data_IF_094191472444
#
_entry.id   IF_094191472444
#
_cell.length_a   1.000
_cell.length_b   1.000
_cell.length_c   1.000
_cell.angle_alpha   90.00
_cell.angle_beta   90.00
_cell.angle_gamma   90.00
#
_symmetry.space_group_name_H-M   'P 1'
#
loop_
_entity.id
_entity.type
_entity.pdbx_description
1 polymer ?
#
# COMPACT_ATOMS: atom_id res chain seq x y z
N UNK A 1 -0.27 12.80 23.20
CA UNK A 1 -1.61 12.03 24.02
C UNK A 1 -0.67 11.62 25.63
N UNK A 2 -1.83 12.14 26.67
CA UNK A 2 -1.05 11.38 28.37
C UNK A 2 -1.65 9.97 27.93
N UNK A 3 -2.43 9.27 27.58
CA UNK A 3 -2.41 8.00 27.43
C UNK A 3 -1.70 6.82 26.58
N UNK A 4 -0.84 5.66 27.07
CA UNK A 4 -0.14 4.99 26.01
C UNK A 4 -0.72 3.70 26.35
N UNK A 5 -0.67 3.17 25.16
CA UNK A 5 -1.08 1.48 24.58
C UNK A 5 0.12 0.51 24.28
N UNK A 6 1.62 0.70 24.62
CA UNK A 6 2.84 0.51 24.62
C UNK A 6 3.53 1.05 25.60
N UNK A 7 3.92 -0.36 27.04
CA UNK A 7 4.51 -0.12 28.14
C UNK A 7 5.80 0.70 28.01
N UNK A 8 6.73 0.21 26.88
CA UNK A 8 7.58 1.00 26.70
C UNK A 8 7.87 2.39 26.42
N UNK A 9 6.52 3.35 25.88
CA UNK A 9 7.03 4.53 25.39
C UNK A 9 5.80 4.92 27.11
N UNK A 10 5.26 4.88 28.14
CA UNK A 10 5.10 4.78 29.54
C UNK A 10 5.59 5.94 29.89
N UNK A 11 5.49 7.21 30.71
CA UNK A 11 6.02 8.16 31.46
C UNK A 11 5.43 8.38 32.23
N UNK A 12 6.61 9.24 33.48
CA UNK A 12 5.71 9.57 34.78
C UNK A 12 4.70 10.41 34.91
N UNK A 13 3.33 9.60 34.96
CA UNK A 13 2.15 10.45 35.51
C UNK A 13 0.93 10.11 34.27
N UNK A 14 1.31 9.10 33.48
CA UNK A 14 0.48 8.74 32.26
C UNK A 14 -0.22 7.90 32.59
N UNK A 15 -1.77 7.28 31.96
CA UNK A 15 -2.38 6.71 31.76
C UNK A 15 -1.91 5.10 30.78
N UNK A 16 -1.94 4.07 31.32
CA UNK A 16 -1.30 2.96 30.15
C UNK A 16 -2.82 2.10 29.98
N UNK A 17 -3.07 1.61 28.98
CA UNK A 17 -4.26 0.90 28.58
C UNK A 17 -3.73 -0.16 27.98
N UNK A 18 -4.01 -1.39 28.51
CA UNK A 18 -3.74 -2.45 28.24
C UNK A 18 -4.71 -3.51 27.22
N UNK A 19 -4.25 -3.62 26.06
CA UNK A 19 -5.14 -3.52 25.05
C UNK A 19 -5.01 -4.95 24.92
N UNK A 20 -5.53 -6.10 24.42
CA UNK A 20 -5.83 -7.32 23.80
C UNK A 20 -5.74 -7.21 22.33
N UNK A 21 -4.40 -7.45 21.78
CA UNK A 21 -4.36 -7.50 20.16
C UNK A 21 -4.19 -9.01 19.73
N UNK A 22 -4.09 -9.77 18.66
CA UNK A 22 -3.96 -10.74 17.93
C UNK A 22 -2.90 -11.24 18.33
N UNK A 23 -1.30 -10.77 18.44
CA UNK A 23 -0.13 -11.24 18.48
C UNK A 23 0.32 -11.19 19.95
N UNK A 24 -0.33 -10.39 20.83
CA UNK A 24 0.28 -9.74 21.72
C UNK A 24 -1.13 -9.34 23.30
N UNK A 25 -1.05 -9.58 24.04
CA UNK A 25 -2.28 -9.09 25.45
C UNK A 25 -1.09 -8.21 26.02
N UNK A 26 -1.80 -7.27 25.93
CA UNK A 26 -1.33 -5.72 26.83
C UNK A 26 -1.36 -5.88 28.27
N UNK A 27 -2.33 -6.53 29.06
CA UNK A 27 -2.39 -7.14 30.14
C UNK A 27 -0.96 -7.68 30.62
N UNK A 28 -0.25 -8.08 29.93
CA UNK A 28 1.20 -9.19 30.16
C UNK A 28 2.41 -7.86 31.15
N UNK A 29 1.98 -6.78 30.17
CA UNK A 29 3.07 -5.43 30.30
C UNK A 29 2.37 -4.69 31.39
N UNK A 30 1.09 -4.71 32.27
CA UNK A 30 0.84 -3.64 33.18
C UNK A 30 2.30 -3.68 34.05
N UNK A 31 2.86 -4.42 34.81
CA UNK A 31 3.55 -4.09 35.78
C UNK A 31 4.67 -3.80 34.60
N UNK A 32 5.15 -4.09 34.05
CA UNK A 32 6.70 -2.99 32.95
C UNK A 32 5.52 -1.32 32.98
N UNK A 33 4.43 -1.05 32.48
CA UNK A 33 3.73 0.14 33.02
C UNK A 33 4.16 0.89 34.18
N UNK A 34 3.97 0.45 34.77
CA UNK A 34 3.84 0.88 36.53
C UNK A 34 5.54 1.53 36.83
N UNK A 35 6.22 -0.03 36.28
CA UNK A 35 7.20 0.58 36.54
C UNK A 35 8.36 1.56 36.21
N UNK A 36 7.60 1.92 34.66
CA UNK A 36 7.69 2.90 34.00
C UNK A 36 7.06 4.26 34.09
N UNK A 37 5.88 4.26 34.98
CA UNK A 37 5.78 5.58 35.72
C UNK A 37 4.23 5.49 35.64
N UNK A 38 3.62 5.06 34.91
CA UNK A 38 1.88 5.21 34.67
C UNK A 38 1.07 5.23 36.15
N UNK A 39 0.49 6.25 35.96
CA UNK A 39 -0.34 7.03 37.48
C UNK A 39 -1.69 5.97 37.16
N UNK A 40 -2.04 5.13 35.90
CA UNK A 40 -3.50 4.71 36.01
C UNK A 40 -3.28 3.80 35.25
N UNK A 41 -3.76 2.57 35.37
CA UNK A 41 -4.22 1.54 34.56
C UNK A 41 -5.64 1.40 33.90
N UNK A 42 -6.01 1.06 32.52
CA UNK A 42 -7.42 0.93 32.12
C UNK A 42 -6.89 -0.57 31.93
N UNK A 43 -7.76 -1.78 32.51
CA UNK A 43 -7.49 -3.28 31.80
C UNK A 43 -8.89 -3.79 32.25
N UNK A 44 -8.74 -5.12 31.97
CA UNK A 44 -10.69 -6.06 31.90
C UNK A 44 -10.20 -6.76 32.82
N UNK A 45 -9.07 -6.71 34.01
CA UNK A 45 -9.02 -7.63 34.66
C UNK A 45 -7.71 -7.04 35.55
N UNK A 46 -7.93 -7.57 37.17
CA UNK A 46 -6.98 -7.82 37.69
C UNK A 46 -7.27 -6.11 38.88
N UNK A 47 -6.15 -5.88 39.72
CA UNK A 47 -6.13 -4.68 40.63
C UNK A 47 -4.66 -4.65 40.96
N UNK A 48 -4.07 -3.34 40.86
CA UNK A 48 -2.66 -3.06 40.68
C UNK A 48 -2.66 -1.90 41.88
N UNK A 49 -0.88 -2.09 41.96
CA UNK A 49 -0.75 -0.39 43.21
C UNK A 49 -0.60 0.69 42.70
N UNK A 50 -1.41 1.44 41.35
CA UNK A 50 -1.55 2.53 41.34
C UNK A 50 -3.02 2.60 40.98
N UNK A 51 -3.96 3.59 40.40
CA UNK A 51 -5.17 3.46 40.10
C UNK A 51 -5.16 3.05 39.01
N UNK A 52 -6.38 1.83 39.22
CA UNK A 52 -7.17 1.00 38.63
C UNK A 52 -8.19 1.40 38.01
N UNK A 53 -8.72 1.22 36.69
CA UNK A 53 -9.69 1.17 36.31
C UNK A 53 -10.09 -0.34 35.90
N UNK A 54 -11.09 -1.23 35.98
CA UNK A 54 -11.25 -2.18 34.84
C UNK A 54 -12.82 -1.93 34.27
N UNK A 55 -12.69 -2.34 33.30
CA UNK A 55 -13.56 -2.05 31.77
C UNK A 55 -13.91 -3.50 31.56
N UNK A 56 -14.86 -3.38 30.73
CA UNK A 56 -15.27 -4.73 30.15
C UNK A 56 -14.51 -4.77 28.45
N UNK A 57 -14.09 -3.99 28.14
CA UNK A 57 -13.37 -3.87 26.91
C UNK A 57 -12.73 -2.75 27.10
N UNK A 58 -11.21 -3.26 26.74
CA UNK A 58 -9.84 -1.39 26.79
C UNK A 58 -9.83 -1.25 25.51
N UNK A 59 -10.78 -1.82 24.25
CA UNK A 59 -10.54 -1.02 23.07
C UNK A 59 -11.58 -0.30 22.96
N UNK A 60 -12.86 -0.46 23.28
CA UNK A 60 -13.89 0.39 23.15
C UNK A 60 -13.44 1.28 24.02
N UNK A 61 -13.32 1.29 24.95
CA UNK A 61 -12.88 2.30 26.14
C UNK A 61 -11.78 3.28 25.68
N UNK A 62 -10.82 2.70 24.43
CA UNK A 62 -9.60 3.42 24.27
C UNK A 62 -10.32 4.41 23.15
N UNK A 63 -11.28 3.41 22.13
CA UNK A 63 -12.29 4.69 21.19
C UNK A 63 -12.94 5.57 21.45
N UNK A 64 -13.86 5.17 22.99
CA UNK A 64 -14.35 6.34 23.23
C UNK A 64 -13.23 7.63 23.57
N UNK A 65 -12.51 6.84 24.49
CA UNK A 65 -11.56 8.05 24.90
C UNK A 65 -11.05 8.87 24.24
N UNK A 66 -10.35 8.27 22.64
CA UNK A 66 -9.92 9.17 21.71
C UNK A 66 -11.20 10.53 20.94
N UNK A 67 -12.16 9.52 20.91
CA UNK A 67 -13.18 10.49 20.31
C UNK A 67 -13.62 11.56 21.05
N UNK A 68 -13.77 11.53 22.55
CA UNK A 68 -14.13 12.46 23.45
C UNK A 68 -13.11 13.99 23.43
N UNK A 69 -12.01 13.14 23.42
CA UNK A 69 -10.74 14.10 23.72
C UNK A 69 -10.26 14.44 22.43
N UNK A 70 -10.21 14.30 21.27
CA UNK A 70 -9.63 13.98 19.98
C UNK A 70 -10.68 14.48 19.05
N UNK A 71 -11.66 13.80 18.78
CA UNK A 71 -12.52 14.10 17.52
C UNK A 71 -13.13 15.02 16.97
N UNK A 72 -13.16 16.35 18.06
CA UNK A 72 -13.57 17.85 17.61
C UNK A 72 -12.24 18.04 16.50
N UNK A 73 -11.28 17.56 16.82
CA UNK A 73 -10.02 17.94 16.05
C UNK A 73 -10.05 17.06 14.82
N UNK A 74 -9.78 15.95 14.78
CA UNK A 74 -10.02 14.75 13.71
C UNK A 74 -11.08 15.28 12.72
N UNK A 75 -12.64 16.01 13.00
CA UNK A 75 -13.40 15.93 11.97
C UNK A 75 -13.28 17.13 11.81
N UNK A 76 -12.17 18.44 11.51
CA UNK A 76 -11.89 18.51 10.77
C UNK A 76 -11.27 18.53 9.51
N UNK A 77 -10.50 17.67 9.82
CA UNK A 77 -9.77 16.95 8.67
C UNK A 77 -10.59 16.11 7.76
N UNK A 78 -10.48 16.67 6.60
CA UNK A 78 -11.25 15.75 5.44
C UNK A 78 -10.16 14.62 4.65
N UNK A 79 -10.84 13.27 5.34
CA UNK A 79 -10.30 11.55 5.77
C UNK A 79 -10.58 11.08 4.09
N UNK A 80 -9.60 10.51 3.40
CA UNK A 80 -9.96 9.69 2.40
C UNK A 80 -9.18 8.34 2.56
N UNK A 81 -10.24 7.16 2.62
CA UNK A 81 -9.51 5.94 2.76
C UNK A 81 -9.60 5.21 1.28
N UNK A 82 -8.87 4.34 0.79
CA UNK A 82 -8.39 3.84 -0.49
C UNK A 82 -8.18 2.52 -0.34
N UNK A 83 -9.01 1.72 -0.26
CA UNK A 83 -8.92 0.28 -0.48
C UNK A 83 -9.05 -0.48 -1.99
N UNK A 84 -8.76 -1.61 -1.60
CA UNK A 84 -8.43 -2.26 -3.23
C UNK A 84 -7.58 -3.73 -2.88
N UNK A 85 -7.52 -4.30 -3.92
CA UNK A 85 -5.85 -5.47 -4.09
C UNK A 85 -4.77 -4.80 -4.45
N UNK A 86 -4.69 -4.16 -5.62
CA UNK A 86 -3.96 -3.30 -6.05
C UNK A 86 -3.85 -1.81 -6.23
N UNK A 87 -2.80 -0.53 -6.56
CA UNK A 87 -3.58 0.51 -6.82
C UNK A 87 -3.17 1.11 -5.24
N UNK A 88 -3.33 0.87 -4.08
CA UNK A 88 -3.70 1.57 -2.77
C UNK A 88 -3.04 2.96 -2.73
N UNK A 89 -1.48 2.26 -2.61
CA UNK A 89 -0.47 3.26 -2.35
C UNK A 89 -0.62 4.30 -3.49
N UNK A 90 -0.26 3.74 -4.55
CA UNK A 90 0.09 4.93 -5.99
C UNK A 90 -1.11 6.15 -5.96
N UNK A 91 -2.95 5.74 -5.71
CA UNK A 91 -3.97 6.14 -5.52
C UNK A 91 -3.65 7.31 -4.59
N UNK A 92 -3.22 6.58 -3.23
CA UNK A 92 -3.17 7.77 -2.02
C UNK A 92 -1.98 8.74 -2.10
N UNK A 93 -1.07 8.08 -2.63
CA UNK A 93 0.47 9.38 -2.61
C UNK A 93 0.44 10.24 -3.77
N UNK A 94 -0.74 9.74 -5.05
CA UNK A 94 -0.79 11.07 -6.24
C UNK A 94 -2.04 11.86 -5.77
N UNK A 95 -3.01 11.59 -4.49
CA UNK A 95 -3.49 12.23 -4.24
C UNK A 95 -3.52 13.51 -3.56
N UNK A 96 -2.22 12.98 -2.42
CA UNK A 96 -1.62 13.78 -1.55
C UNK A 96 0.00 14.82 -2.50
N UNK A 97 0.51 14.09 -3.42
CA UNK A 97 1.02 14.94 -4.08
C UNK A 97 0.51 15.95 -5.14
N UNK A 98 -1.01 15.46 -5.86
CA UNK A 98 -1.31 16.65 -6.56
C UNK A 98 -2.16 17.70 -5.81
N UNK A 99 -2.21 17.28 -4.42
CA UNK A 99 -2.87 18.76 -3.39
C UNK A 99 -1.92 19.48 -2.77
N UNK A 100 -0.60 18.72 -2.48
CA UNK A 100 0.37 19.68 -2.02
C UNK A 100 0.88 20.42 -3.27
N UNK A 101 0.83 20.42 -4.53
CA UNK A 101 1.37 20.80 -5.53
C UNK A 101 0.25 22.63 -5.51
N UNK A 102 -1.24 22.16 -5.61
CA UNK A 102 -1.82 23.02 -5.68
C UNK A 102 -1.81 24.21 -4.25
N UNK A 103 -0.59 23.87 -3.18
CA UNK A 103 -0.72 24.27 -2.17
C UNK A 103 -2.11 24.22 -0.88
N UNK A 104 -2.42 23.17 -1.29
CA UNK A 104 -3.41 22.10 0.01
C UNK A 104 -2.75 21.58 0.44
N UNK A 105 -2.26 21.55 1.73
CA UNK A 105 -1.72 20.56 2.59
C UNK A 105 -2.32 19.40 2.84
N UNK A 106 -1.95 18.32 2.36
CA UNK A 106 -2.83 16.94 2.33
C UNK A 106 -1.41 15.68 3.45
N UNK A 107 -1.70 15.56 4.26
CA UNK A 107 -1.26 14.46 4.54
C UNK A 107 -1.24 13.03 4.19
N UNK A 108 -0.62 12.44 3.70
CA UNK A 108 -0.32 10.69 3.87
C UNK A 108 0.19 9.71 4.53
N UNK A 109 -0.62 8.82 4.99
CA UNK A 109 -0.60 7.19 5.85
C UNK A 109 -0.85 5.95 4.62
N UNK A 110 0.14 5.42 4.76
CA UNK A 110 0.08 4.23 3.84
C UNK A 110 1.48 3.30 3.65
N UNK A 111 1.42 2.04 3.20
CA UNK A 111 2.79 1.47 3.06
C UNK A 111 4.34 2.09 2.86
N UNK A 112 4.06 3.14 2.07
CA UNK A 112 5.51 3.62 2.19
C UNK A 112 5.98 4.88 2.99
N UNK A 113 5.16 4.80 4.07
CA UNK A 113 5.34 5.59 5.42
C UNK A 113 4.29 6.74 5.51
N UNK A 114 4.36 8.18 6.28
CA UNK A 114 3.79 8.82 6.90
C UNK A 114 4.60 10.08 6.21
N UNK A 115 3.92 11.02 5.54
CA UNK A 115 4.47 12.03 4.90
C UNK A 115 3.10 13.28 5.19
N UNK A 116 3.69 14.93 5.43
CA UNK A 116 3.62 15.77 4.97
C UNK A 116 4.18 16.77 4.26
N UNK A 117 3.62 17.17 3.33
CA UNK A 117 4.45 17.31 2.04
C UNK A 117 5.86 16.69 1.90
N UNK A 118 6.69 16.37 2.66
CA UNK A 118 7.90 15.25 2.91
C UNK A 118 7.68 13.96 3.80
N UNK A 119 8.34 12.85 3.24
CA UNK A 119 8.65 11.96 4.68
C UNK A 119 8.56 12.39 5.54
N UNK A 120 7.94 12.49 6.56
CA UNK A 120 7.84 12.15 8.08
C UNK A 120 8.96 11.01 8.71
N UNK A 121 8.34 9.86 8.40
CA UNK A 121 8.44 8.78 9.66
C UNK A 121 8.33 7.32 8.65
N UNK A 122 8.68 6.55 8.77
CA UNK A 122 8.46 5.06 8.03
C UNK A 122 7.33 4.30 9.21
N UNK A 123 6.34 3.46 8.67
CA UNK A 123 5.22 2.95 9.60
C UNK A 123 5.19 1.37 9.63
N UNK A 124 5.43 0.81 10.71
CA UNK A 124 5.30 -0.61 10.86
C UNK A 124 4.14 -1.39 9.79
N UNK A 125 2.78 -1.01 9.87
CA UNK A 125 2.00 -1.38 9.09
C UNK A 125 0.76 -0.48 7.82
N UNK A 126 0.97 -0.92 6.45
CA UNK A 126 -0.09 0.13 6.01
C UNK A 126 -1.63 0.98 6.94
N UNK A 127 -1.84 -0.01 7.58
CA UNK A 127 -2.75 1.49 8.39
C UNK A 127 -2.42 0.78 9.83
N UNK A 128 -1.96 1.67 9.97
CA UNK A 128 -1.62 1.68 11.69
C UNK A 128 -3.08 1.39 12.90
N UNK A 129 -2.81 1.04 13.58
CA UNK A 129 -3.37 0.34 14.62
C UNK A 129 -4.37 2.33 14.76
N UNK A 130 -5.54 1.87 16.11
CA UNK A 130 -6.53 3.40 16.00
C UNK A 130 -5.59 4.16 16.83
N UNK A 131 -4.52 3.93 17.91
CA UNK A 131 -4.03 4.97 19.27
C UNK A 131 -3.12 5.37 17.99
N UNK A 132 -2.14 5.00 17.57
CA UNK A 132 -0.80 5.49 16.52
C UNK A 132 -1.42 6.45 15.41
N UNK A 133 -2.85 5.81 14.85
CA UNK A 133 -3.38 6.72 13.68
C UNK A 133 -4.20 7.92 14.49
N UNK A 134 -4.56 7.63 15.21
CA UNK A 134 -4.76 8.95 15.93
C UNK A 134 -3.85 10.43 16.25
N UNK A 135 -3.01 9.57 16.42
CA UNK A 135 -1.56 10.37 17.03
C UNK A 135 -0.79 11.13 15.56
N UNK A 136 -1.35 10.23 14.26
CA UNK A 136 -0.76 10.82 13.17
C UNK A 136 -1.97 11.92 12.21
N UNK A 137 -3.20 11.57 13.03
CA UNK A 137 -3.94 12.54 12.36
C UNK A 137 -4.05 13.66 13.21
N UNK A 138 -3.80 13.79 14.29
CA UNK A 138 -3.60 14.96 15.36
C UNK A 138 -2.42 15.70 14.83
N UNK A 139 -1.23 14.89 14.11
CA UNK A 139 0.06 15.30 13.65
C UNK A 139 -0.22 16.64 12.54
N UNK A 140 -1.16 16.11 11.98
CA UNK A 140 -1.76 16.40 10.74
C UNK A 140 -2.56 17.81 10.87
N UNK A 141 -3.34 17.45 11.61
CA UNK A 141 -4.23 18.78 12.42
C UNK A 141 -3.38 19.67 13.06
N UNK A 142 -2.47 19.62 13.40
CA UNK A 142 -1.38 20.78 14.62
C UNK A 142 -0.58 21.30 13.24
N UNK A 143 -0.07 20.75 12.17
CA UNK A 143 0.44 21.26 10.66
C UNK A 143 -0.39 21.78 9.84
N UNK A 144 -1.72 22.16 10.28
CA UNK A 144 -2.88 22.60 9.47
C UNK A 144 -3.03 21.75 7.64
N UNK A 145 -2.63 20.65 7.96
CA UNK A 145 -3.19 19.59 6.77
C UNK A 145 -4.91 19.80 6.56
N UNK A 146 -5.59 20.41 5.26
CA UNK A 146 -7.27 20.07 4.81
C UNK A 146 -7.33 18.87 4.91
N UNK A 147 -6.28 18.14 4.23
CA UNK A 147 -6.64 16.62 4.01
C UNK A 147 -5.74 15.61 4.17
N UNK A 148 -6.12 14.81 4.85
CA UNK A 148 -5.40 13.20 4.69
C UNK A 148 -5.79 12.09 3.98
N UNK A 149 -5.12 11.53 3.13
CA UNK A 149 -5.37 10.12 2.14
C UNK A 149 -4.69 9.49 3.09
N UNK A 150 -5.72 8.47 3.23
CA UNK A 150 -4.84 6.85 3.87
C UNK A 150 -5.11 5.32 3.13
N UNK A 151 -4.43 4.35 2.98
CA UNK A 151 -4.72 2.94 2.84
C UNK A 151 -5.46 2.81 3.57
N UNK A 152 -6.09 1.99 3.40
CA UNK A 152 -6.61 0.79 4.23
C UNK A 152 -7.14 -0.57 3.41
N UNK A 153 -6.43 -1.22 4.37
CA UNK A 153 -6.12 -2.47 4.11
C UNK A 153 -7.29 -3.67 4.81
N UNK A 154 -7.40 -4.35 3.71
CA UNK A 154 -8.49 -5.37 4.09
C UNK A 154 -8.27 -6.11 6.10
N UNK A 155 -6.90 -6.64 6.60
CA UNK A 155 -6.84 -6.67 7.57
C UNK A 155 -6.38 -5.29 8.36
N UNK A 156 -6.67 -4.27 8.33
CA UNK A 156 -6.65 -3.31 8.77
C UNK A 156 -8.46 -2.75 9.34
N UNK A 157 -8.89 -3.23 8.66
CA UNK A 157 -10.54 -3.08 8.66
C UNK A 157 -10.93 -4.77 9.56
N UNK A 158 -10.26 -5.57 8.79
CA UNK A 158 -10.84 -6.89 9.37
C UNK A 158 -10.67 -6.90 11.45
N UNK A 159 -9.39 -6.09 11.64
CA UNK A 159 -8.97 -6.38 12.87
C UNK A 159 -9.35 -4.54 13.37
N UNK A 160 -10.06 -3.99 12.79
CA UNK A 160 -10.69 -2.78 13.22
C UNK A 160 -10.28 -1.44 13.73
N UNK A 161 -8.66 -1.55 12.58
CA UNK A 161 -7.76 -0.33 13.13
C UNK A 161 -8.27 1.09 13.05
N UNK A 162 -9.85 0.69 11.99
CA UNK A 162 -10.31 2.43 11.48
C UNK A 162 -11.76 1.92 12.13
N UNK A 163 -12.59 1.31 12.94
CA UNK A 163 -13.31 1.42 13.51
C UNK A 163 -14.45 2.95 13.77
N UNK A 164 -13.41 3.21 14.25
CA UNK A 164 -14.21 4.64 14.94
C UNK A 164 -13.93 6.12 13.83
N UNK A 165 -13.26 5.78 12.95
CA UNK A 165 -13.20 7.05 12.15
C UNK A 165 -14.42 7.31 11.03
N UNK A 166 -14.48 8.15 10.79
CA UNK A 166 -15.76 8.53 9.55
C UNK A 166 -15.10 9.40 8.90
N UNK A 167 -15.12 8.86 7.48
CA UNK A 167 -14.38 9.13 5.88
C UNK A 167 -15.85 9.90 5.14
N UNK A 168 -14.80 10.72 4.82
CA UNK A 168 -15.26 11.90 3.96
C UNK A 168 -15.26 11.39 2.32
N UNK A 169 -14.78 10.59 1.88
CA UNK A 169 -14.58 9.74 0.58
C UNK A 169 -13.97 8.00 1.49
N UNK A 170 -14.52 7.24 0.67
CA UNK A 170 -14.07 5.93 0.47
C UNK A 170 -13.99 5.66 -1.24
N UNK A 171 -12.85 5.07 -1.34
CA UNK A 171 -12.12 4.69 -2.45
C UNK A 171 -12.16 3.59 -2.72
N UNK A 172 -12.72 2.64 -3.78
CA UNK A 172 -12.06 1.59 -4.26
C UNK A 172 -11.80 0.88 -5.87
N UNK A 173 -10.21 0.36 -5.93
CA UNK A 173 -9.00 0.77 -7.00
C UNK A 173 -9.52 -0.97 -7.51
N UNK A 174 -9.34 -2.03 -6.82
CA UNK A 174 -9.70 -3.26 -7.58
C UNK A 174 -9.57 -5.02 -6.88
N UNK A 175 -10.80 -5.86 -7.04
CA UNK A 175 -10.44 -7.14 -6.17
C UNK A 175 -10.00 -8.33 -6.95
N UNK A 176 -8.97 -8.46 -6.85
CA UNK A 176 -8.05 -9.71 -7.45
C UNK A 176 -7.63 -11.02 -5.98
N UNK A 177 -7.27 -11.72 -7.00
CA UNK A 177 -6.66 -12.61 -6.18
C UNK A 177 -5.76 -12.05 -5.42
N UNK A 178 -5.57 -12.21 -3.78
CA UNK A 178 -4.67 -11.57 -2.38
C UNK A 178 -5.04 -12.17 -1.17
N UNK A 179 -4.06 -12.14 -0.22
CA UNK A 179 -4.75 -12.55 1.00
C UNK A 179 -6.04 -13.85 1.67
N UNK A 180 -6.02 -14.57 0.45
CA UNK A 180 -7.05 -15.86 0.75
C UNK A 180 -6.16 -16.73 2.27
N UNK A 181 -4.78 -16.72 2.20
CA UNK A 181 -4.79 -16.80 3.49
C UNK A 181 -5.41 -16.37 4.73
N UNK A 182 -5.77 -15.26 4.59
CA UNK A 182 -6.24 -15.09 5.91
C UNK A 182 -7.78 -14.80 5.60
N UNK A 183 -8.22 -14.28 4.51
CA UNK A 183 -9.74 -14.00 3.98
C UNK A 183 -10.37 -15.37 3.76
N UNK A 184 -10.06 -16.29 3.39
CA UNK A 184 -10.10 -17.69 2.81
C UNK A 184 -11.05 -17.74 2.03
N UNK A 185 -11.87 -16.70 1.43
CA UNK A 185 -12.90 -16.56 0.33
C UNK A 185 -12.59 -15.39 -0.18
N UNK A 186 -13.01 -15.48 -1.71
CA UNK A 186 -13.11 -14.03 -2.22
C UNK A 186 -14.04 -12.93 -1.75
N UNK A 187 -14.90 -14.21 -1.61
CA UNK A 187 -16.13 -12.90 -0.89
C UNK A 187 -16.20 -12.45 0.20
N UNK A 188 -15.61 -12.88 1.50
CA UNK A 188 -14.69 -12.71 2.64
C UNK A 188 -14.01 -11.45 2.52
N UNK A 189 -13.12 -11.40 1.44
CA UNK A 189 -12.32 -10.31 1.30
C UNK A 189 -12.51 -9.30 0.39
N UNK A 190 -14.11 -8.98 -0.20
CA UNK A 190 -14.34 -7.66 -0.86
C UNK A 190 -15.68 -7.37 0.08
N UNK A 191 -16.36 -8.63 1.43
CA UNK A 191 -16.83 -8.11 2.63
C UNK A 191 -16.14 -6.94 3.44
N UNK A 192 -14.99 -7.75 4.09
CA UNK A 192 -13.54 -6.56 4.80
C UNK A 192 -13.41 -5.41 4.24
N UNK A 193 -13.07 -5.50 2.79
CA UNK A 193 -12.94 -4.14 2.50
C UNK A 193 -14.24 -3.22 2.32
N UNK A 194 -15.84 -3.54 2.48
CA UNK A 194 -16.63 -3.13 2.23
C UNK A 194 -16.65 -2.11 3.59
N UNK A 195 -16.48 -2.84 4.61
CA UNK A 195 -16.42 -2.14 5.86
C UNK A 195 -16.15 -0.63 6.13
N UNK A 196 -15.11 -0.38 4.83
CA UNK A 196 -14.42 1.19 4.85
C UNK A 196 -16.04 2.03 4.78
N UNK A 197 -16.58 1.39 3.92
CA UNK A 197 -17.52 1.80 3.11
C UNK A 197 -18.93 2.65 4.14
N UNK A 198 -18.99 1.42 4.77
CA UNK A 198 -20.27 1.74 6.42
C UNK A 198 -19.36 2.27 7.46
N UNK A 199 -17.91 3.32 7.07
CA UNK A 199 -17.25 4.15 8.01
C UNK A 199 -16.98 5.41 7.49
N UNK A 200 -18.15 5.69 6.48
CA UNK A 200 -18.71 7.17 5.91
C UNK A 200 -19.43 7.95 6.52
N UNK A 201 -18.98 8.92 6.17
CA UNK A 201 -19.86 10.31 7.16
C UNK A 201 -21.47 10.10 6.31
N UNK A 202 -22.37 11.01 7.11
CA UNK A 202 -23.56 10.81 6.38
C UNK A 202 -23.86 11.34 5.21
N UNK A 203 -23.04 12.09 4.62
CA UNK A 203 -22.61 13.47 3.13
C UNK A 203 -21.51 12.17 2.85
N UNK A 204 -20.90 11.53 2.88
CA UNK A 204 -19.51 10.79 2.55
C UNK A 204 -20.03 10.63 1.32
N UNK A 205 -18.81 10.08 0.47
CA UNK A 205 -19.21 9.59 -0.74
C UNK A 205 -18.43 8.28 -1.22
N UNK A 206 -18.85 7.47 -2.20
CA UNK A 206 -18.53 5.99 -2.43
C UNK A 206 -17.83 6.09 -3.68
N UNK A 207 -16.27 6.12 -3.82
CA UNK A 207 -15.67 6.20 -5.19
C UNK A 207 -15.45 4.88 -6.05
N UNK A 208 -16.07 4.80 -6.82
CA UNK A 208 -15.70 2.83 -7.35
C UNK A 208 -15.49 2.70 -8.52
N UNK A 209 -14.56 1.87 -8.92
CA UNK A 209 -14.23 1.34 -9.93
C UNK A 209 -15.13 0.61 -10.64
N UNK A 210 -15.86 1.35 -11.77
CA UNK A 210 -16.93 0.60 -12.64
C UNK A 210 -16.31 -0.53 -13.10
N UNK A 211 -15.15 -0.68 -13.57
CA UNK A 211 -14.82 -1.86 -14.45
C UNK A 211 -14.63 -3.06 -13.87
N UNK A 212 -14.36 -3.03 -12.37
CA UNK A 212 -14.41 -4.10 -11.39
C UNK A 212 -15.56 -5.09 -11.08
N UNK A 213 -15.07 -6.41 -11.67
CA UNK A 213 -16.58 -7.49 -11.15
C UNK A 213 -16.82 -7.39 -9.64
N UNK A 214 -16.35 -6.83 -8.54
CA UNK A 214 -16.61 -6.46 -7.16
C UNK A 214 -17.22 -5.30 -6.81
N UNK A 215 -17.53 -4.03 -7.82
CA UNK A 215 -18.15 -2.93 -7.86
C UNK A 215 -19.01 -2.84 -7.01
N UNK A 216 -20.44 -4.43 -6.90
CA UNK A 216 -21.66 -3.61 -6.31
C UNK A 216 -21.78 -3.92 -4.95
N UNK A 217 -20.66 -4.53 -4.23
CA UNK A 217 -20.13 -4.71 -3.07
C UNK A 217 -19.94 -3.24 -2.50
N UNK A 218 -19.35 -2.88 -3.10
CA UNK A 218 -19.12 -0.80 -2.72
C UNK A 218 -19.95 0.48 -2.98
N UNK A 219 -20.86 0.06 -3.34
CA UNK A 219 -22.08 0.90 -4.14
C UNK A 219 -23.15 0.93 -2.69
N UNK A 220 -23.18 2.16 -2.29
CA UNK A 220 -23.93 2.63 -1.22
C UNK A 220 -25.56 2.42 -1.77
N UNK A 221 -26.40 2.15 -0.77
CA UNK A 221 -27.97 2.33 -0.99
C UNK A 221 -28.41 3.40 -1.34
N UNK A 222 -27.55 4.78 -0.87
CA UNK A 222 -28.08 6.04 -1.21
C UNK A 222 -26.95 6.89 -2.00
N UNK A 223 -27.50 7.71 -2.60
CA UNK A 223 -26.79 8.32 -3.98
C UNK A 223 -25.97 9.29 -3.56
N UNK A 224 -24.96 8.84 -2.97
CA UNK A 224 -23.42 9.15 -3.23
C UNK A 224 -22.70 8.36 -3.28
N UNK A 225 -23.31 7.59 -4.91
CA UNK A 225 -21.61 6.80 -5.18
C UNK A 225 -21.24 7.40 -6.67
N UNK A 226 -20.12 7.34 -6.66
CA UNK A 226 -19.58 7.89 -8.22
C UNK A 226 -18.38 7.15 -8.65
N UNK A 227 -18.83 6.64 -9.95
CA UNK A 227 -17.92 5.95 -10.62
C UNK A 227 -16.92 6.19 -11.47
N UNK A 228 -15.99 4.92 -11.88
CA UNK A 228 -14.82 5.92 -12.64
C UNK A 228 -14.69 4.43 -13.28
N UNK A 229 -14.05 5.03 -14.62
CA UNK A 229 -13.64 3.68 -15.92
C UNK A 229 -13.22 4.15 -17.17
N UNK A 230 -13.21 2.88 -17.69
CA UNK A 230 -13.19 2.77 -19.66
C UNK A 230 -14.65 2.09 -20.26
N UNK A 231 -14.79 1.26 -19.42
CA UNK A 231 -16.33 0.98 -20.15
C UNK A 231 -17.63 1.19 -19.60
N UNK A 232 -17.41 2.26 -18.59
CA UNK A 232 -18.69 3.16 -17.93
C UNK A 232 -18.31 3.71 -16.90
N UNK A 233 -19.33 4.48 -16.29
CA UNK A 233 -18.89 5.03 -14.92
C UNK A 233 -20.20 6.47 -15.20
N UNK A 234 -19.76 7.21 -13.89
CA UNK A 234 -20.25 8.98 -14.09
C UNK A 234 -18.88 10.01 -14.50
N UNK A 235 -17.79 9.19 -14.52
CA UNK A 235 -16.49 9.49 -14.99
C UNK A 235 -16.03 8.37 -15.54
N UNK A 236 -16.34 8.81 -16.83
CA UNK A 236 -15.73 8.18 -18.05
C UNK A 236 -14.13 8.10 -18.60
N UNK A 237 -13.19 7.78 -18.70
CA UNK A 237 -12.15 7.59 -19.48
C UNK A 237 -12.29 7.05 -21.30
N UNK A 238 -11.84 8.29 -21.81
CA UNK A 238 -12.57 8.41 -23.59
C UNK A 238 -11.50 7.62 -24.19
N UNK A 239 -10.54 7.79 -24.01
CA UNK A 239 -9.12 7.91 -24.72
C UNK A 239 -8.17 8.29 -23.81
N UNK A 240 -6.98 7.32 -24.37
CA UNK A 240 -5.89 8.11 -23.71
C UNK A 240 -4.42 7.42 -24.78
N UNK A 241 -3.66 8.12 -25.13
CA UNK A 241 -2.38 8.22 -25.98
C UNK A 241 -0.78 7.74 -25.60
N UNK A 242 -0.48 6.75 -26.11
CA UNK A 242 0.87 6.29 -25.32
C UNK A 242 1.58 7.50 -26.35
N UNK A 243 1.86 8.56 -26.34
CA UNK A 243 2.84 10.16 -26.53
C UNK A 243 4.39 9.28 -26.33
N UNK A 244 4.83 8.43 -27.65
CA UNK A 244 6.46 7.98 -27.48
C UNK A 244 7.53 9.13 -28.29
N UNK A 245 7.34 9.84 -27.10
CA UNK A 245 8.53 10.74 -26.77
C UNK A 245 9.40 10.82 -25.84
N UNK A 246 10.77 9.99 -25.62
CA UNK A 246 11.77 9.87 -25.04
C UNK A 246 11.88 9.49 -23.79
N UNK A 247 10.56 9.86 -23.29
CA UNK A 247 10.88 9.18 -21.94
C UNK A 247 9.81 8.01 -21.39
N UNK A 248 10.09 6.82 -20.43
CA UNK A 248 9.11 5.84 -20.49
C UNK A 248 8.10 6.19 -19.08
N UNK A 249 8.14 7.41 -18.90
CA UNK A 249 7.35 8.37 -18.17
C UNK A 249 5.70 7.68 -19.01
N UNK A 250 5.89 8.22 -19.91
CA UNK A 250 4.45 8.17 -20.44
C UNK A 250 3.16 6.61 -20.87
N UNK A 251 4.06 5.43 -20.70
CA UNK A 251 3.85 4.41 -20.33
C UNK A 251 3.59 3.88 -19.01
N UNK A 252 4.22 4.64 -18.09
CA UNK A 252 3.93 3.97 -16.63
C UNK A 252 2.53 4.88 -16.36
N UNK A 253 1.85 5.87 -16.86
CA UNK A 253 0.58 6.47 -17.14
C UNK A 253 -0.52 5.60 -17.07
N UNK A 254 -0.26 4.45 -18.28
CA UNK A 254 -1.82 3.69 -18.38
C UNK A 254 -2.07 2.99 -17.44
N UNK A 255 -0.76 2.20 -16.55
CA UNK A 255 -1.96 1.25 -15.12
C UNK A 255 -1.80 2.58 -14.42
N UNK A 256 -1.29 3.91 -14.09
CA UNK A 256 -1.75 4.57 -13.15
C UNK A 256 -3.08 5.43 -13.64
N UNK A 257 -3.42 5.01 -14.85
CA UNK A 257 -4.93 6.12 -15.05
C UNK A 257 -6.32 6.42 -14.10
N UNK A 258 -6.31 4.15 -13.70
CA UNK A 258 -7.01 4.02 -12.93
C UNK A 258 -6.90 4.66 -11.53
N UNK A 259 -5.46 4.62 -10.87
CA UNK A 259 -5.04 5.55 -9.57
C UNK A 259 -5.19 6.88 -9.86
N UNK A 260 -5.06 7.45 -10.72
CA UNK A 260 -4.92 8.86 -10.96
C UNK A 260 -6.32 9.54 -10.66
N UNK A 261 -7.62 8.31 -11.43
CA UNK A 261 -8.90 9.14 -11.61
C UNK A 261 -9.35 8.84 -10.63
N UNK A 262 -9.29 8.10 -9.71
CA UNK A 262 -10.02 8.03 -8.20
C UNK A 262 -9.96 9.45 -7.60
N UNK A 263 -8.52 9.80 -7.87
CA UNK A 263 -8.04 11.58 -7.24
C UNK A 263 -8.79 12.72 -7.72
N UNK A 264 -8.95 12.81 -9.24
CA UNK A 264 -9.88 13.54 -10.37
C UNK A 264 -11.12 13.86 -9.56
N UNK A 265 -12.03 12.51 -9.85
CA UNK A 265 -13.02 12.57 -9.41
C UNK A 265 -13.24 13.29 -7.88
N UNK A 266 -12.75 13.19 -6.77
CA UNK A 266 -12.29 13.66 -5.66
C UNK A 266 -12.35 15.15 -5.57
N UNK A 267 -11.30 15.52 -6.63
CA UNK A 267 -11.21 17.08 -6.70
C UNK A 267 -12.39 17.38 -7.48
N UNK A 268 -12.44 17.42 -8.58
CA UNK A 268 -13.98 18.00 -9.19
C UNK A 268 -14.96 17.55 -7.99
N UNK A 269 -15.27 16.84 -7.24
CA UNK A 269 -16.38 16.72 -6.24
C UNK A 269 -15.77 17.27 -5.18
N UNK A 270 -14.88 18.56 -4.97
CA UNK A 270 -14.33 19.38 -3.85
C UNK A 270 -14.54 20.63 -4.74
N UNK A 271 -14.95 20.90 -6.21
CA UNK A 271 -15.24 21.76 -7.07
C UNK A 271 -14.09 22.71 -6.91
N UNK A 272 -12.72 21.99 -6.96
CA UNK A 272 -11.65 22.11 -7.53
C UNK A 272 -11.41 22.60 -9.20
N UNK A 273 -11.44 23.75 -9.64
CA UNK A 273 -11.29 24.46 -11.14
C UNK A 273 -10.13 23.32 -12.31
N UNK A 274 -10.76 22.61 -12.83
CA UNK A 274 -10.55 21.53 -14.30
C UNK A 274 -9.27 22.05 -14.11
N UNK A 275 -8.98 23.02 -14.58
CA UNK A 275 -7.58 23.49 -15.54
C UNK A 275 -6.21 23.54 -14.37
N UNK A 276 -6.49 24.03 -12.79
CA UNK A 276 -6.05 23.38 -11.58
C UNK A 276 -5.20 22.20 -11.67
N UNK A 277 -6.29 21.15 -11.72
CA UNK A 277 -6.36 19.49 -11.74
C UNK A 277 -5.27 19.01 -12.81
N UNK A 278 -5.46 19.11 -14.14
CA UNK A 278 -4.62 19.02 -14.92
C UNK A 278 -3.33 19.59 -14.97
N UNK A 279 -3.04 20.78 -14.68
CA UNK A 279 -2.04 21.59 -14.21
C UNK A 279 -1.10 21.06 -13.43
N UNK A 280 -1.78 20.22 -12.30
CA UNK A 280 -1.80 19.92 -11.13
C UNK A 280 -0.82 17.93 -11.35
N UNK A 281 -1.53 17.40 -12.17
CA UNK A 281 -1.09 16.27 -12.63
C UNK A 281 -0.30 15.94 -13.69
N UNK A 282 0.30 16.85 -13.73
CA UNK A 282 1.38 17.02 -15.02
C UNK A 282 2.60 16.84 -14.45
N UNK A 283 3.68 16.14 -14.42
CA UNK A 283 4.84 16.23 -14.13
C UNK A 283 5.11 15.35 -12.56
N UNK A 284 3.99 14.27 -12.18
CA UNK A 284 4.00 13.71 -10.85
C UNK A 284 4.99 13.06 -10.65
N UNK A 285 5.34 12.48 -9.90
CA UNK A 285 6.13 11.22 -9.47
C UNK A 285 5.53 10.75 -8.82
N UNK A 286 5.95 8.82 -9.46
CA UNK A 286 5.84 7.98 -8.73
C UNK A 286 5.76 7.85 -7.28
N UNK A 287 5.39 6.91 -6.52
CA UNK A 287 6.00 6.43 -5.29
C UNK A 287 7.31 5.61 -5.58
N UNK A 288 8.34 5.78 -5.07
CA UNK A 288 9.66 4.87 -5.31
C UNK A 288 9.06 3.12 -5.00
N UNK A 289 9.18 2.63 -5.96
CA UNK A 289 9.37 0.74 -6.61
C UNK A 289 7.81 0.86 -6.76
N UNK A 290 7.34 1.71 -7.47
CA UNK A 290 5.69 1.53 -8.28
C UNK A 290 6.24 1.52 -9.56
N UNK A 291 6.26 0.73 -10.26
CA UNK A 291 6.99 0.84 -11.62
C UNK A 291 7.80 2.42 -11.93
N UNK A 292 8.96 1.92 -11.13
CA UNK A 292 9.89 2.67 -11.48
C UNK A 292 11.15 2.46 -12.39
N UNK A 293 11.51 3.25 -13.18
CA UNK A 293 12.05 2.78 -14.31
C UNK A 293 13.37 3.32 -14.61
N UNK A 294 14.28 2.83 -14.87
CA UNK A 294 15.51 3.41 -14.88
C UNK A 294 16.35 2.88 -16.16
N UNK A 295 16.89 3.68 -16.85
CA UNK A 295 17.92 3.52 -17.98
C UNK A 295 18.73 2.81 -18.48
N UNK A 296 19.53 2.01 -18.60
CA UNK A 296 20.73 0.96 -18.62
C UNK A 296 21.31 0.91 -19.92
N UNK A 297 22.21 1.72 -20.51
CA UNK A 297 22.49 1.31 -22.33
C UNK A 297 21.09 1.87 -22.85
N UNK A 298 21.40 1.14 -23.86
CA UNK A 298 19.49 1.37 -24.62
C UNK A 298 18.28 0.63 -23.56
N UNK A 299 18.70 -0.06 -23.04
CA UNK A 299 17.64 -1.05 -21.85
C UNK A 299 16.87 -0.45 -21.34
N UNK A 300 15.60 -0.34 -20.72
CA UNK A 300 15.53 -0.44 -19.61
C UNK A 300 14.74 -1.17 -18.18
N UNK A 301 15.20 -0.81 -17.87
CA UNK A 301 14.79 -1.36 -15.92
C UNK A 301 13.56 -1.25 -15.22
N UNK A 302 12.85 -1.79 -15.06
CA UNK A 302 11.06 -1.72 -14.69
C UNK A 302 11.25 -2.12 -13.07
N UNK A 303 11.54 -1.40 -12.14
CA UNK A 303 11.43 -2.01 -10.58
C UNK A 303 9.76 -1.52 -9.95
N UNK A 304 9.26 -2.92 -10.04
CA UNK A 304 7.63 -2.51 -9.42
C UNK A 304 7.25 -3.47 -7.64
N UNK A 305 6.56 -3.20 -7.26
CA UNK A 305 6.09 -4.07 -5.99
C UNK A 305 5.27 -5.41 -6.62
N UNK A 306 4.79 -5.18 -7.97
CA UNK A 306 3.63 -6.75 -8.17
C UNK A 306 3.83 -7.85 -8.15
N UNK A 307 3.42 -8.10 -6.89
CA UNK A 307 3.06 -9.37 -6.17
C UNK A 307 1.75 -10.14 -5.94
N UNK A 308 0.93 -9.99 -6.84
CA UNK A 308 -0.12 -10.71 -7.24
C UNK A 308 0.33 -10.80 -8.69
N UNK A 309 -0.88 -11.94 -9.32
CA UNK A 309 -1.04 -12.89 -10.52
C UNK A 309 -1.70 -11.14 -11.44
N UNK A 310 -2.17 -10.57 -11.32
CA UNK A 310 -3.34 -9.39 -11.64
C UNK A 310 -1.86 -8.46 -12.39
N UNK A 311 -1.20 -7.86 -10.83
CA UNK A 311 -0.64 -6.70 -10.87
C UNK A 311 0.69 -7.40 -11.71
N UNK A 312 1.58 -8.94 -11.90
CA UNK A 312 2.37 -8.87 -12.64
C UNK A 312 2.08 -8.98 -14.20
N UNK A 313 0.50 -9.23 -14.45
CA UNK A 313 0.36 -9.14 -15.96
C UNK A 313 0.08 -7.78 -16.27
N UNK A 314 0.06 -6.78 -15.44
CA UNK A 314 -0.08 -5.28 -15.91
C UNK A 314 1.02 -4.80 -15.79
N UNK A 315 2.44 -5.31 -15.29
CA UNK A 315 3.76 -4.40 -15.64
C UNK A 315 4.27 -5.63 -16.98
N UNK A 316 3.59 -6.53 -17.51
CA UNK A 316 3.98 -7.11 -18.64
C UNK A 316 3.35 -6.73 -19.61
N UNK A 317 2.26 -6.27 -19.30
CA UNK A 317 1.50 -5.29 -20.63
C UNK A 317 2.39 -4.05 -20.48
N UNK A 318 2.37 -3.32 -19.86
CA UNK A 318 3.17 -2.13 -20.04
C UNK A 318 4.64 -2.60 -20.73
N UNK A 319 5.84 -3.23 -20.18
CA UNK A 319 7.03 -3.81 -20.63
C UNK A 319 6.68 -3.81 -22.26
N UNK A 320 5.53 -4.84 -22.81
CA UNK A 320 5.56 -5.17 -24.24
C UNK A 320 5.00 -3.65 -24.85
N UNK A 321 4.36 -3.27 -24.48
CA UNK A 321 4.04 -1.50 -25.08
C UNK A 321 5.31 -0.97 -25.86
N UNK A 322 5.94 -1.03 -24.23
CA UNK A 322 7.36 -0.03 -24.79
C UNK A 322 8.63 -0.71 -25.31
N UNK A 323 8.63 -1.86 -25.26
CA UNK A 323 9.79 -2.60 -26.00
C UNK A 323 9.37 -3.33 -27.15
N UNK A 324 10.63 -3.03 -27.94
CA UNK A 324 10.69 -3.44 -29.26
C UNK A 324 11.51 -4.70 -29.06
N UNK A 325 12.36 -4.84 -28.45
CA UNK A 325 13.23 -6.12 -27.58
C UNK A 325 12.27 -7.16 -27.51
N UNK A 326 13.05 -8.30 -26.14
CA UNK A 326 12.74 -8.99 -24.85
C UNK A 326 12.55 -8.22 -23.66
N UNK A 327 11.53 -9.28 -22.85
CA UNK A 327 11.64 -8.83 -21.56
C UNK A 327 11.97 -9.83 -20.93
N UNK A 328 12.32 -9.39 -19.60
CA UNK A 328 13.18 -10.86 -19.17
C UNK A 328 12.62 -10.07 -17.53
N UNK A 329 12.72 -11.19 -16.81
CA UNK A 329 11.98 -11.08 -15.24
C UNK A 329 12.51 -11.53 -13.84
N UNK A 330 13.22 -10.88 -12.93
CA UNK A 330 13.35 -11.10 -11.90
C UNK A 330 12.60 -11.17 -10.71
N UNK A 331 11.82 -12.20 -10.03
CA UNK A 331 10.85 -12.36 -8.86
C UNK A 331 11.22 -13.39 -8.19
N UNK A 332 10.70 -13.48 -6.69
CA UNK A 332 10.57 -14.35 -6.17
C UNK A 332 8.89 -14.43 -5.31
N UNK A 333 8.83 -15.41 -3.89
CA UNK A 333 7.62 -15.54 -3.77
C UNK A 333 7.78 -15.05 -1.93
N UNK A 334 6.95 -14.34 -1.80
CA UNK A 334 7.33 -14.18 -0.08
C UNK A 334 6.55 -15.30 0.71
N UNK A 335 6.47 -16.00 1.90
CA UNK A 335 6.59 -16.68 2.85
C UNK A 335 5.53 -16.54 3.62
N UNK A 336 4.64 -16.87 4.33
CA UNK A 336 3.47 -17.28 5.41
C UNK A 336 2.17 -16.40 4.06
N UNK A 337 2.54 -17.14 3.31
CA UNK A 337 1.61 -15.86 2.17
C UNK A 337 0.19 -16.59 1.22
N UNK A 338 -0.59 -16.50 0.36
CA UNK A 338 -1.61 -17.15 -0.18
C UNK A 338 -0.62 -17.98 -1.15
N UNK A 339 -0.83 -19.42 -0.97
CA UNK A 339 0.53 -20.06 -1.83
C UNK A 339 0.22 -20.55 -3.27
N UNK A 340 -1.14 -19.88 -3.40
CA UNK A 340 -2.12 -20.87 -4.84
C UNK A 340 -1.72 -19.66 -5.85
N UNK A 341 -0.88 -18.30 -5.38
CA UNK A 341 -0.83 -17.26 -6.10
C UNK A 341 0.69 -17.41 -6.62
N UNK A 342 1.75 -18.49 -6.28
CA UNK A 342 2.87 -18.84 -6.71
C UNK A 342 3.22 -19.62 -7.97
N UNK A 343 2.46 -20.41 -8.44
CA UNK A 343 2.27 -21.18 -9.11
C UNK A 343 1.67 -20.50 -10.46
N UNK A 344 0.50 -19.37 -10.26
CA UNK A 344 -0.17 -18.69 -11.24
C UNK A 344 0.73 -17.91 -11.16
N UNK A 345 1.99 -16.60 -10.50
CA UNK A 345 2.85 -15.60 -11.03
C UNK A 345 3.73 -16.66 -11.51
N UNK A 346 4.38 -17.47 -11.16
CA UNK A 346 5.30 -18.25 -12.48
C UNK A 346 5.06 -18.80 -13.67
N UNK A 347 3.50 -18.77 -14.06
CA UNK A 347 3.12 -19.33 -14.94
C UNK A 347 3.12 -17.87 -15.79
N UNK A 348 2.33 -17.22 -15.63
CA UNK A 348 2.27 -15.67 -16.26
C UNK A 348 3.48 -14.94 -16.29
N UNK A 349 4.58 -15.27 -15.54
CA UNK A 349 5.98 -15.04 -15.64
C UNK A 349 7.10 -15.89 -17.13
N UNK A 350 6.36 -16.82 -17.12
CA UNK A 350 7.14 -17.77 -18.41
C UNK A 350 6.18 -17.60 -19.60
N UNK A 351 5.34 -17.32 -19.40
CA UNK A 351 4.15 -16.55 -20.64
C UNK A 351 4.57 -15.58 -20.76
N UNK A 352 4.86 -14.71 -20.34
CA UNK A 352 5.20 -12.97 -21.22
C UNK A 352 6.49 -12.80 -21.04
N UNK A 353 7.66 -13.64 -20.33
CA UNK A 353 8.50 -13.05 -20.29
C UNK A 353 9.67 -13.69 -21.38
N UNK A 354 10.98 -13.62 -22.08
CA UNK A 354 11.80 -14.21 -23.09
C UNK A 354 12.80 -15.11 -22.04
N UNK A 355 13.06 -15.03 -20.52
CA UNK A 355 13.50 -15.76 -19.49
C UNK A 355 13.09 -15.22 -18.52
N UNK A 356 13.07 -16.05 -17.46
CA UNK A 356 12.65 -16.06 -16.25
C UNK A 356 13.21 -16.21 -14.81
N UNK A 357 14.11 -15.17 -14.09
CA UNK A 357 14.79 -15.69 -13.12
C UNK A 357 14.04 -15.60 -11.51
N UNK A 358 13.98 -16.53 -11.16
CA UNK A 358 13.00 -16.92 -9.81
C UNK A 358 14.23 -17.07 -8.99
N UNK A 359 14.00 -15.98 -7.51
CA UNK A 359 14.99 -15.99 -6.74
C UNK A 359 14.18 -16.12 -5.10
N UNK A 360 14.93 -15.69 -4.52
CA UNK A 360 14.43 -15.16 -2.71
C UNK A 360 13.86 -14.12 -2.84
N UNK A 361 12.86 -13.90 -2.21
CA UNK A 361 11.78 -12.76 -1.51
C UNK A 361 11.73 -12.95 0.16
N UNK A 362 11.44 -12.82 1.19
CA UNK A 362 11.24 -12.30 2.26
C UNK A 362 10.64 -13.89 2.97
N UNK A 363 11.02 -15.16 3.81
CA UNK A 363 10.67 -16.46 3.75
C UNK A 363 9.60 -16.01 4.97
N UNK A 364 9.94 -15.19 5.56
CA UNK A 364 9.13 -15.10 6.86
C UNK A 364 9.57 -16.44 7.92
N UNK A 365 8.84 -17.07 8.42
CA UNK A 365 8.85 -18.23 9.11
C UNK A 365 8.85 -19.77 8.39
N UNK A 366 8.76 -19.65 6.45
CA UNK A 366 8.43 -20.18 5.92
C UNK A 366 9.65 -20.90 5.10
N UNK A 367 9.71 -22.22 5.51
CA UNK A 367 11.40 -22.69 4.34
C UNK A 367 11.34 -22.65 2.76
N UNK A 368 12.74 -21.78 2.27
CA UNK A 368 12.85 -20.70 0.79
C UNK A 368 12.62 -22.04 -0.27
N UNK A 369 13.08 -23.36 0.01
CA UNK A 369 13.36 -24.26 -0.49
C UNK A 369 11.64 -24.94 -1.38
N UNK A 370 10.44 -25.25 0.19
CA UNK A 370 9.44 -25.08 -0.34
C UNK A 370 8.60 -24.04 -1.02
N UNK A 371 9.00 -22.78 -1.20
CA UNK A 371 8.56 -21.65 -1.91
C UNK A 371 9.09 -21.94 -3.16
N UNK A 372 10.09 -22.11 -3.32
CA UNK A 372 10.46 -22.39 -4.70
C UNK A 372 10.06 -23.65 -5.27
N UNK A 373 9.40 -24.85 -4.53
CA UNK A 373 8.68 -26.34 -5.07
C UNK A 373 7.29 -25.76 -5.43
N UNK A 374 6.83 -24.37 -4.55
CA UNK A 374 5.11 -24.19 -4.68
C UNK A 374 5.10 -23.20 -6.33
N UNK A 375 6.27 -22.62 -6.51
CA UNK A 375 6.48 -21.83 -7.31
C UNK A 375 6.94 -22.50 -8.93
N UNK A 376 7.47 -23.65 -8.56
CA UNK A 376 7.71 -24.45 -9.90
C UNK A 376 6.58 -25.72 -10.26
N UNK A 377 6.13 -26.24 -9.17
CA UNK A 377 5.12 -27.31 -9.09
C UNK A 377 4.29 -27.81 -10.38
N UNK A 378 4.50 -28.38 -11.07
CA UNK A 378 3.68 -28.76 -12.63
C UNK A 378 3.81 -27.62 -13.69
N UNK A 379 4.77 -26.68 -13.32
CA UNK A 379 5.54 -26.07 -14.54
C UNK A 379 5.70 -26.43 -15.81
N UNK A 380 5.87 -26.23 -17.04
CA UNK A 380 5.88 -26.99 -18.32
C UNK A 380 6.63 -26.03 -19.13
N UNK A 381 7.75 -25.26 -18.67
CA UNK A 381 8.50 -24.53 -19.50
C UNK A 381 9.71 -24.42 -19.12
N UNK A 382 10.55 -24.08 -20.11
CA UNK A 382 11.87 -24.11 -20.14
C UNK A 382 12.69 -22.96 -19.74
N UNK A 383 12.17 -21.77 -20.01
CA UNK A 383 12.50 -19.97 -20.44
C UNK A 383 12.73 -19.50 -18.86
N UNK A 384 12.87 -20.73 -17.55
CA UNK A 384 13.59 -20.19 -16.41
C UNK A 384 14.34 -21.22 -15.34
N UNK A 385 14.91 -20.47 -14.77
CA UNK A 385 15.95 -20.77 -13.35
C UNK A 385 15.45 -20.56 -12.48
N UNK A 386 16.37 -20.56 -11.36
CA UNK A 386 16.30 -20.58 -9.81
C UNK A 386 17.93 -20.23 -9.65
N UNK A 387 17.85 -18.53 -9.11
CA UNK A 387 18.81 -18.22 -8.51
C UNK A 387 18.90 -17.69 -7.29
N UNK A 388 19.09 -18.52 -6.63
CA UNK A 388 19.04 -18.50 -4.73
C UNK A 388 19.74 -16.76 -4.37
N UNK A 389 20.73 -16.46 -4.61
CA UNK A 389 21.43 -15.15 -4.13
C UNK A 389 20.34 -14.12 -5.30
N UNK A 390 19.71 -13.26 -4.73
CA UNK A 390 18.93 -12.06 -5.42
C UNK A 390 20.03 -10.89 -6.20
N UNK A 391 21.26 -10.87 -5.51
CA UNK A 391 21.77 -10.36 -6.01
C UNK A 391 22.52 -10.34 -7.82
N UNK A 392 23.21 -12.07 -6.79
CA UNK A 392 23.56 -12.56 -8.39
C UNK A 392 22.30 -12.55 -9.49
N UNK A 393 21.15 -12.90 -9.43
CA UNK A 393 19.80 -13.14 -9.76
C UNK A 393 19.90 -12.31 -10.58
N UNK A 394 19.68 -10.69 -10.20
CA UNK A 394 19.71 -9.27 -11.15
C UNK A 394 20.85 -9.46 -11.54
N UNK A 395 22.56 -9.54 -10.96
CA UNK A 395 23.55 -9.30 -12.02
C UNK A 395 23.23 -9.91 -13.41
N UNK A 396 22.76 -11.41 -13.18
CA UNK A 396 22.50 -12.58 -14.67
C UNK A 396 21.68 -11.90 -15.61
N UNK A 397 20.13 -11.67 -14.52
CA UNK A 397 19.58 -11.06 -15.59
C UNK A 397 20.03 -9.59 -16.88
N UNK A 398 20.40 -8.68 -15.94
CA UNK A 398 21.38 -7.59 -16.69
C UNK A 398 22.39 -8.12 -17.75
N UNK A 399 23.08 -9.11 -17.30
CA UNK A 399 24.06 -9.14 -18.28
C UNK A 399 23.65 -10.15 -19.77
N UNK A 400 22.51 -10.58 -19.52
CA UNK A 400 21.71 -11.47 -20.66
C UNK A 400 21.16 -10.27 -21.50
N UNK A 401 21.01 -9.64 -21.06
CA UNK A 401 20.37 -7.89 -21.95
C UNK A 401 20.54 -7.91 -23.44
N UNK A 402 20.08 -7.74 -24.31
CA UNK A 402 20.24 -7.58 -25.62
C UNK A 402 19.58 -5.65 -26.35
N UNK A 403 19.80 -5.15 -26.91
CA UNK A 403 19.40 -3.79 -27.39
C UNK A 403 17.77 -3.80 -27.36
N UNK A 404 17.59 -2.59 -26.77
CA UNK A 404 16.03 -2.12 -26.70
C UNK A 404 15.47 -3.24 -25.37
N UNK A 405 15.77 -4.36 -25.15
CA UNK A 405 15.11 -5.15 -24.12
C UNK A 405 14.89 -4.73 -22.91
N UNK A 406 14.05 -5.21 -22.11
CA UNK A 406 13.54 -4.70 -20.63
C UNK A 406 13.73 -5.94 -19.85
N UNK A 407 13.87 -5.36 -19.02
CA UNK A 407 14.36 -6.13 -17.39
C UNK A 407 13.74 -5.91 -16.16
N UNK A 408 12.16 -6.57 -15.57
CA UNK A 408 11.51 -6.14 -14.70
C UNK A 408 12.24 -6.59 -13.58
N UNK A 409 12.29 -6.35 -12.44
CA UNK A 409 12.80 -6.57 -11.29
C UNK A 409 11.56 -6.28 -10.44
N UNK A 410 11.29 -7.30 -9.58
CA UNK A 410 10.29 -7.30 -8.76
C UNK A 410 10.53 -7.25 -7.16
N UNK A 411 10.05 -5.81 -6.89
CA UNK A 411 10.78 -5.04 -5.54
C UNK A 411 10.76 -6.28 -4.03
N UNK A 412 11.99 -6.31 -3.71
CA UNK A 412 11.52 -6.99 -2.53
C UNK A 412 11.62 -6.01 -1.14
N UNK A 413 10.41 -6.16 -0.09
CA UNK A 413 10.15 -5.64 0.82
C UNK A 413 10.70 -4.36 1.32
N UNK A 414 11.92 -4.80 2.33
CA UNK A 414 12.80 -3.74 3.10
C UNK A 414 13.66 -3.48 2.43
N UNK A 415 14.37 -3.62 0.95
CA UNK A 415 15.08 -3.32 0.10
C UNK A 415 14.89 -2.32 -0.55
N UNK A 416 15.44 -1.18 -0.67
CA UNK A 416 15.62 0.22 -1.18
C UNK A 416 16.81 -0.30 -2.53
N UNK A 417 16.17 0.05 -3.52
CA UNK A 417 16.28 0.05 -4.95
C UNK A 417 17.58 1.61 -5.11
N UNK A 418 18.42 1.67 -5.22
CA UNK A 418 19.18 2.82 -5.42
C UNK A 418 19.76 3.54 -6.35
N UNK A 419 18.45 3.31 -7.63
CA UNK A 419 18.66 3.97 -8.40
C UNK A 419 19.93 3.80 -9.77
N UNK A 420 21.50 3.38 -9.21
CA UNK A 420 22.25 3.55 -9.55
C UNK A 420 22.71 2.08 -10.15
N UNK A 421 22.58 2.21 -11.19
CA UNK A 421 23.25 0.16 -12.12
C UNK A 421 24.28 1.18 -12.94
N UNK A 422 25.89 0.79 -12.43
CA UNK A 422 27.18 1.10 -12.90
C UNK A 422 27.76 0.29 -12.80
N UNK A 423 28.65 0.25 -14.52
CA UNK A 423 30.06 -0.66 -14.50
C UNK A 423 30.87 -0.14 -13.94
N UNK A 424 31.79 -0.92 -13.10
CA UNK A 424 33.27 -0.31 -12.57
C UNK A 424 34.38 -0.41 -14.14
N UNK A 425 35.09 0.08 -13.51
CA UNK A 425 36.26 0.24 -14.69
C UNK A 425 37.21 -0.61 -15.33
N UNK A 426 36.68 -1.92 -14.45
CA UNK A 426 37.04 -3.18 -14.45
C UNK A 426 35.87 -3.93 -14.91
N UNK A 427 34.84 -3.53 -15.62
CA UNK A 427 33.73 -4.12 -15.88
C UNK A 427 32.91 -5.16 -14.84
N UNK A 428 32.86 -4.92 -13.66
CA UNK A 428 32.06 -5.22 -12.69
C UNK A 428 30.67 -4.74 -12.39
N UNK A 429 30.00 -5.08 -12.11
CA UNK A 429 28.67 -4.46 -12.16
C UNK A 429 28.18 -4.38 -10.73
N UNK A 430 28.15 -2.82 -10.17
CA UNK A 430 27.94 -2.32 -9.39
C UNK A 430 26.31 -1.95 -9.03
N UNK A 431 25.34 -2.22 -8.25
CA UNK A 431 24.41 -2.30 -7.76
C UNK A 431 24.34 -1.66 -6.29
N UNK A 432 23.29 -0.42 -6.43
CA UNK A 432 23.46 0.00 -4.70
C UNK A 432 22.29 -0.17 -4.15
N UNK A 433 22.20 -1.27 -3.42
CA UNK A 433 21.01 -1.55 -2.45
C UNK A 433 21.41 -1.15 -1.13
N UNK A 434 20.54 -0.21 -0.60
CA UNK A 434 20.65 0.12 1.10
C UNK A 434 19.67 -0.70 1.39
N UNK A 435 19.79 -1.34 2.57
CA UNK A 435 18.93 -2.44 3.43
C UNK A 435 18.11 -1.32 4.48
N UNK A 436 16.99 -0.88 4.24
CA UNK A 436 16.50 -0.64 5.85
C UNK A 436 16.53 -1.09 7.08
N UNK A 437 17.67 -0.13 8.06
CA UNK A 437 17.28 -0.43 9.49
C UNK A 437 16.09 -0.43 10.28
#
# INVERSE_FOLDING_TARGET
MKIKVDSRKVEKGDTFIALRGVDNDGHNYINKAIENGASKIICEEGNYSVETIVVKDTREYLINYLNENYGDRINKLKIIGITGTNGKTTSAYLFHEILNKMGKKCGYIGTIGFYINEKVRSLNNTTPDIYDLYELLLECYDKNCEYVVMEVSSQGLANKRVESLKFDYAVFTNLTQDHLDFHKTMENYALAKQELFKNLKSDGKAIVNYDDNYKEYYLLKYNNNFTYGFNGGDFKITSYEVINHNTVFDVTYLNNIYNLMSSIVIMALENIPFDLIIKSVCDLNLPKGRTETLKYNSNLIIVDYAHTPDAMIKVFEVAHEVTKGNVYVVFGCTGDRDKDKRIKMSRIACENAKYVIMTHDDPHFENQEEIYLDMTKGLKFDNYEIVRDRKDAIIKGIDMLKENDIFSIRKYGKYKFLGEINRTKKGSLVIKYLKYV
#
